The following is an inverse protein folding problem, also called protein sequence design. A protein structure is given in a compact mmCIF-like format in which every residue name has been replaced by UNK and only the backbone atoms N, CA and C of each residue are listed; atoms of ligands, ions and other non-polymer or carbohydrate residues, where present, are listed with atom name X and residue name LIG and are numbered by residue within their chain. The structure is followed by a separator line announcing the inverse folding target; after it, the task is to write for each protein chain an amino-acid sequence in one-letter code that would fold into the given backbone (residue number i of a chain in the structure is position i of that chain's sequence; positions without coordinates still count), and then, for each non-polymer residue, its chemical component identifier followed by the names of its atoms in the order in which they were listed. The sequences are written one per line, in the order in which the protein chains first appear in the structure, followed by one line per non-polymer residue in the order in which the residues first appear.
data_IF_470786688384
#
_entry.id   IF_470786688384
#
_cell.length_a   1.000
_cell.length_b   1.000
_cell.length_c   1.000
_cell.angle_alpha   90.00
_cell.angle_beta   90.00
_cell.angle_gamma   90.00
#
_symmetry.space_group_name_H-M   'P 1'
#
loop_
_entity.id
_entity.type
_entity.pdbx_description
1 polymer ?
#
# COMPACT_ATOMS: atom_id res chain seq x y z
N UNK A 1 -4.01 -29.33 41.73
CA UNK A 1 -3.90 -30.59 40.45
C UNK A 1 -4.26 -31.39 41.63
N UNK A 2 -5.78 -32.15 41.46
CA UNK A 2 -6.51 -32.90 41.44
C UNK A 2 -7.46 -33.26 40.87
N UNK A 3 -7.25 -34.29 39.43
CA UNK A 3 -8.52 -34.06 38.86
C UNK A 3 -8.55 -34.90 37.40
N UNK A 4 -7.41 -34.63 36.83
CA UNK A 4 -6.85 -34.99 35.57
C UNK A 4 -6.02 -36.66 35.34
N UNK A 5 -6.67 -37.68 35.58
CA UNK A 5 -6.37 -38.72 35.06
C UNK A 5 -6.65 -39.30 33.63
N UNK A 6 -5.31 -39.73 32.68
CA UNK A 6 -5.66 -39.79 31.40
C UNK A 6 -6.68 -40.91 31.28
N UNK A 7 -7.52 -40.06 30.66
CA UNK A 7 -8.93 -40.22 30.22
C UNK A 7 -8.90 -41.50 29.12
N UNK A 8 -8.00 -41.83 27.92
CA UNK A 8 -8.15 -42.66 26.92
C UNK A 8 -6.96 -42.91 26.37
N UNK A 9 -6.69 -43.98 25.93
CA UNK A 9 -5.45 -44.51 25.52
C UNK A 9 -5.77 -44.68 23.72
N UNK A 10 -4.86 -43.75 23.34
CA UNK A 10 -4.58 -43.10 21.60
C UNK A 10 -3.52 -44.89 21.43
N UNK A 11 -3.32 -44.94 19.90
CA UNK A 11 -2.73 -45.64 19.27
C UNK A 11 -1.02 -44.84 19.39
N UNK A 12 -0.19 -45.94 20.50
CA UNK A 12 1.07 -45.84 20.99
C UNK A 12 2.19 -44.94 19.43
N UNK A 13 1.78 -44.86 18.50
CA UNK A 13 2.17 -44.20 17.37
C UNK A 13 1.81 -42.54 17.07
N UNK A 14 0.67 -42.22 17.57
CA UNK A 14 0.04 -41.26 17.51
C UNK A 14 0.60 -40.39 18.85
N UNK A 15 0.33 -41.34 20.13
CA UNK A 15 0.70 -40.55 21.59
C UNK A 15 2.71 -40.81 21.27
N UNK A 16 3.09 -41.32 20.07
CA UNK A 16 4.50 -40.49 20.40
C UNK A 16 5.07 -39.60 19.15
N UNK A 17 4.32 -39.35 18.44
CA UNK A 17 3.94 -38.29 17.18
C UNK A 17 3.37 -36.50 18.63
N UNK A 18 2.76 -37.06 19.04
CA UNK A 18 2.57 -36.00 20.37
C UNK A 18 3.80 -35.43 21.10
N UNK A 19 3.85 -36.62 21.86
CA UNK A 19 5.50 -36.19 22.57
C UNK A 19 6.24 -35.48 21.85
N UNK A 20 6.44 -35.68 20.51
CA UNK A 20 8.05 -35.46 19.73
C UNK A 20 7.68 -34.06 19.63
N UNK A 21 6.55 -33.36 19.21
CA UNK A 21 6.00 -31.97 18.79
C UNK A 21 5.79 -31.24 19.57
N UNK A 22 5.95 -31.90 21.41
CA UNK A 22 5.98 -30.80 22.33
C UNK A 22 7.26 -30.22 22.67
N UNK A 23 7.90 -31.60 22.66
CA UNK A 23 9.29 -31.38 23.21
C UNK A 23 10.24 -30.55 22.21
N UNK A 24 9.53 -30.94 20.95
CA UNK A 24 10.34 -29.59 19.67
C UNK A 24 9.89 -28.14 19.78
N UNK A 25 8.94 -27.72 20.18
CA UNK A 25 7.71 -26.75 21.18
C UNK A 25 8.79 -25.88 22.30
N UNK A 26 9.09 -26.84 23.38
CA UNK A 26 9.66 -26.36 24.17
C UNK A 26 11.27 -25.97 23.83
N UNK A 27 11.51 -26.12 22.67
CA UNK A 27 12.93 -25.75 22.16
C UNK A 27 12.45 -24.74 21.86
N UNK A 28 11.84 -24.32 20.78
CA UNK A 28 11.46 -23.23 19.81
C UNK A 28 10.74 -21.76 20.61
N UNK A 29 9.98 -22.22 21.60
CA UNK A 29 8.92 -21.41 22.44
C UNK A 29 7.44 -21.07 21.57
N UNK A 30 7.64 -22.14 20.89
CA UNK A 30 6.02 -21.98 20.33
C UNK A 30 5.57 -23.53 19.67
N UNK A 31 4.64 -23.60 19.72
CA UNK A 31 3.43 -25.15 18.92
C UNK A 31 2.89 -24.87 18.18
N UNK A 32 3.11 -25.91 16.68
CA UNK A 32 2.67 -25.80 15.25
C UNK A 32 1.61 -26.78 15.52
N UNK A 33 0.73 -26.81 14.92
CA UNK A 33 -0.27 -27.92 14.75
C UNK A 33 0.39 -29.43 14.62
N UNK A 34 0.15 -30.22 15.15
CA UNK A 34 0.34 -31.49 15.32
C UNK A 34 -0.62 -32.90 14.77
N UNK A 35 -0.23 -32.79 13.24
CA UNK A 35 -0.95 -33.86 12.25
C UNK A 35 -1.00 -35.16 12.83
N UNK A 36 -1.90 -35.51 13.98
CA UNK A 36 -2.08 -36.61 14.31
C UNK A 36 -3.21 -37.24 13.34
N UNK A 37 -3.49 -38.69 12.96
CA UNK A 37 -4.47 -39.76 12.20
C UNK A 37 -6.22 -39.26 13.31
N UNK A 38 -6.76 -37.49 13.38
CA UNK A 38 -7.58 -37.55 13.86
C UNK A 38 -8.59 -38.25 14.22
N UNK A 39 -8.80 -39.68 13.39
CA UNK A 39 -10.07 -40.29 13.60
C UNK A 39 -10.13 -41.48 14.91
N UNK A 40 -9.05 -41.46 15.26
CA UNK A 40 -8.97 -42.24 16.76
C UNK A 40 -8.46 -41.52 18.03
N UNK A 41 -8.73 -39.84 17.94
CA UNK A 41 -8.80 -39.09 19.02
C UNK A 41 -9.48 -38.17 19.11
N UNK A 42 -10.72 -38.67 20.33
CA UNK A 42 -11.95 -37.98 20.55
C UNK A 42 -11.56 -36.63 20.91
N UNK A 43 -12.57 -35.66 20.96
CA UNK A 43 -12.46 -34.30 21.56
C UNK A 43 -12.58 -34.51 23.21
N UNK A 44 -11.37 -33.53 23.72
CA UNK A 44 -11.38 -34.50 25.35
C UNK A 44 -10.36 -35.34 25.76
N UNK A 45 -9.97 -35.83 25.03
CA UNK A 45 -8.77 -37.05 25.22
C UNK A 45 -7.58 -36.30 26.07
N UNK A 46 -6.84 -37.25 27.09
CA UNK A 46 -6.08 -36.62 28.04
C UNK A 46 -5.06 -37.59 27.71
N UNK A 47 -3.62 -37.10 27.43
CA UNK A 47 -2.52 -38.26 27.14
C UNK A 47 -1.91 -37.46 28.22
N UNK A 48 -0.93 -38.09 28.96
CA UNK A 48 0.31 -38.38 30.05
C UNK A 48 1.43 -37.94 28.94
N UNK A 49 2.22 -37.21 29.03
CA UNK A 49 3.25 -36.48 27.75
C UNK A 49 4.42 -37.33 28.55
N UNK A 50 5.17 -38.15 29.94
CA UNK A 50 5.66 -38.12 30.66
C UNK A 50 6.18 -36.64 31.36
N UNK A 51 6.43 -36.79 32.83
CA UNK A 51 7.43 -35.56 33.46
C UNK A 51 6.43 -35.00 34.06
N UNK A 52 5.27 -35.55 34.41
CA UNK A 52 3.84 -34.81 35.44
C UNK A 52 3.06 -33.63 34.69
N UNK A 53 3.75 -33.76 33.29
CA UNK A 53 2.65 -33.09 31.91
C UNK A 53 1.80 -33.54 31.29
N UNK A 54 0.31 -33.64 31.33
CA UNK A 54 -0.77 -33.69 30.50
C UNK A 54 -1.38 -33.29 29.12
N UNK A 55 -1.36 -33.49 27.86
CA UNK A 55 -1.91 -32.98 27.03
C UNK A 55 -3.16 -33.11 26.87
N UNK A 56 -4.11 -32.52 26.63
CA UNK A 56 -5.68 -32.49 26.23
C UNK A 56 -5.91 -31.80 24.96
N UNK A 57 -6.58 -32.76 24.11
CA UNK A 57 -7.30 -32.82 22.95
C UNK A 57 -8.45 -32.21 23.14
N UNK A 58 -7.76 -30.79 22.50
CA UNK A 58 -9.03 -29.87 22.79
C UNK A 58 -9.12 -29.69 21.31
N UNK A 59 -10.15 -29.78 20.74
CA UNK A 59 -10.86 -29.12 19.21
C UNK A 59 -10.32 -27.64 18.84
N UNK A 60 -9.96 -27.90 17.77
CA UNK A 60 -9.69 -26.78 17.13
C UNK A 60 -10.65 -25.19 17.27
N UNK A 61 -11.62 -25.53 17.81
CA UNK A 61 -12.79 -24.42 18.15
C UNK A 61 -13.36 -24.87 19.20
N UNK A 62 -12.55 -24.74 20.26
CA UNK A 62 -12.72 -24.95 21.54
C UNK A 62 -12.02 -24.30 22.32
N UNK A 63 -11.47 -23.14 21.99
CA UNK A 63 -10.88 -21.69 22.32
C UNK A 63 -11.71 -20.46 21.80
N UNK A 64 -11.89 -19.43 23.35
CA UNK A 64 -12.36 -18.61 22.29
C UNK A 64 -11.58 -17.37 21.50
N UNK A 65 -11.43 -17.46 20.21
CA UNK A 65 -10.36 -16.97 19.66
C UNK A 65 -11.22 -15.70 18.16
N UNK A 66 -11.51 -14.77 19.40
CA UNK A 66 -12.30 -13.38 18.36
C UNK A 66 -11.27 -13.09 17.18
N UNK A 67 -11.71 -13.74 15.89
CA UNK A 67 -11.46 -12.88 14.76
C UNK A 67 -12.03 -12.09 14.09
N UNK A 68 -11.97 -10.85 13.56
CA UNK A 68 -12.92 -9.74 13.16
C UNK A 68 -12.05 -9.42 12.23
N UNK A 69 -10.77 -9.54 11.57
CA UNK A 69 -9.99 -9.39 10.08
C UNK A 69 -10.69 -8.36 8.99
N UNK A 70 -11.92 -9.73 9.17
CA UNK A 70 -12.36 -9.67 7.67
C UNK A 70 -14.53 -8.85 7.74
N UNK A 71 -14.82 -8.35 8.75
CA UNK A 71 -15.66 -8.11 8.86
C UNK A 71 -16.10 -6.38 7.97
N UNK A 72 -16.17 -6.80 7.22
CA UNK A 72 -16.98 -5.93 6.04
C UNK A 72 -18.67 -5.21 6.71
N UNK A 73 -19.08 -4.72 7.26
CA UNK A 73 -20.21 -3.93 7.32
C UNK A 73 -21.06 -4.22 9.05
N UNK A 74 -20.57 -3.31 10.09
CA UNK A 74 -21.83 -3.69 11.04
C UNK A 74 -23.25 -3.17 10.81
N UNK A 75 -23.57 -3.04 9.57
CA UNK A 75 -25.39 -2.57 9.37
C UNK A 75 -26.16 -3.59 9.23
N UNK A 76 -26.13 -5.07 9.49
CA UNK A 76 -26.93 -5.95 9.87
C UNK A 76 -27.02 -7.00 11.23
N UNK A 77 -25.96 -6.57 11.97
CA UNK A 77 -26.03 -7.27 13.41
C UNK A 77 -27.66 -7.05 14.04
N UNK A 78 -28.20 -6.11 13.77
CA UNK A 78 -29.45 -5.95 15.06
C UNK A 78 -30.19 -6.60 14.50
N UNK A 79 -29.94 -7.84 13.26
CA UNK A 79 -31.16 -8.82 13.03
C UNK A 79 -30.45 -9.94 14.09
N UNK A 80 -29.48 -10.42 14.83
CA UNK A 80 -29.40 -11.90 15.11
C UNK A 80 -29.58 -11.44 16.92
N UNK A 81 -30.09 -10.34 17.27
CA UNK A 81 -30.56 -10.44 18.86
C UNK A 81 -29.25 -9.77 19.85
N UNK A 82 -29.48 -10.06 21.08
CA UNK A 82 -28.20 -10.17 21.75
C UNK A 82 -27.16 -11.23 22.12
N UNK A 83 -27.93 -12.34 21.79
CA UNK A 83 -27.18 -13.87 21.82
C UNK A 83 -27.25 -14.73 20.96
N UNK A 84 -25.85 -15.08 20.66
CA UNK A 84 -25.88 -15.85 20.19
C UNK A 84 -26.00 -17.43 20.54
N UNK A 85 -26.36 -18.75 19.98
CA UNK A 85 -26.22 -19.60 20.68
C UNK A 85 -25.91 -20.78 19.33
N UNK A 86 -24.77 -21.49 19.69
CA UNK A 86 -23.99 -22.56 19.03
C UNK A 86 -24.42 -23.86 19.46
N UNK A 87 -24.37 -24.79 17.96
CA UNK A 87 -24.96 -26.07 18.53
C UNK A 87 -24.08 -27.11 19.44
N UNK A 88 -24.83 -28.23 20.16
CA UNK A 88 -24.29 -28.99 21.36
C UNK A 88 -23.44 -29.95 20.12
N UNK A 89 -23.26 -30.20 18.76
CA UNK A 89 -22.56 -30.96 18.10
C UNK A 89 -22.79 -30.55 16.30
N UNK A 90 -21.84 -30.67 15.93
CA UNK A 90 -21.42 -30.32 14.37
C UNK A 90 -20.63 -29.57 13.67
N UNK A 91 -20.46 -29.10 12.68
CA UNK A 91 -19.01 -28.37 12.23
C UNK A 91 -19.15 -26.97 12.09
N UNK A 92 -18.70 -26.26 12.88
CA UNK A 92 -18.81 -24.96 13.44
C UNK A 92 -18.92 -23.48 11.71
N UNK A 93 -18.03 -24.38 10.90
CA UNK A 93 -18.33 -24.05 9.83
C UNK A 93 -19.49 -23.57 8.94
N UNK A 94 -20.49 -24.18 9.56
CA UNK A 94 -21.81 -24.17 9.29
C UNK A 94 -22.69 -23.10 9.22
N UNK A 95 -22.12 -21.80 10.14
CA UNK A 95 -21.81 -20.71 10.50
C UNK A 95 -21.49 -19.84 9.74
N UNK A 96 -20.67 -20.47 8.84
CA UNK A 96 -20.21 -19.42 8.05
C UNK A 96 -21.01 -18.88 6.84
N UNK A 97 -20.92 -17.05 7.26
CA UNK A 97 -22.07 -16.78 6.35
C UNK A 97 -22.09 -17.08 4.96
N UNK A 98 -21.83 -17.84 4.29
CA UNK A 98 -21.87 -17.50 2.82
C UNK A 98 -22.42 -17.19 2.39
N UNK A 99 -23.51 -16.16 1.94
CA UNK A 99 -23.95 -15.39 1.14
C UNK A 99 -23.15 -14.05 0.41
N UNK A 100 -22.69 -14.50 -0.56
CA UNK A 100 -21.61 -14.21 -1.62
C UNK A 100 -21.53 -12.69 -1.59
N UNK A 101 -20.10 -12.30 -0.63
CA UNK A 101 -19.55 -10.69 -0.56
C UNK A 101 -19.70 -10.07 1.02
N UNK A 102 -19.55 -11.43 1.72
CA UNK A 102 -19.65 -10.99 3.43
C UNK A 102 -18.84 -12.12 3.89
N UNK A 103 -17.73 -12.23 4.37
CA UNK A 103 -17.36 -13.49 5.19
C UNK A 103 -16.80 -13.04 6.24
N UNK A 104 -17.65 -13.09 7.72
CA UNK A 104 -16.43 -13.76 8.60
C UNK A 104 -16.43 -14.58 9.18
N UNK A 105 -15.46 -15.71 9.29
CA UNK A 105 -15.25 -16.90 9.69
C UNK A 105 -16.06 -16.99 11.39
N UNK A 106 -17.43 -17.65 11.31
CA UNK A 106 -18.05 -17.54 12.42
C UNK A 106 -18.15 -18.83 13.11
N UNK A 107 -16.59 -19.49 12.93
CA UNK A 107 -16.35 -20.43 14.03
C UNK A 107 -15.37 -20.26 14.58
N UNK A 108 -15.06 -18.46 15.07
CA UNK A 108 -14.49 -18.12 15.74
C UNK A 108 -14.97 -17.19 16.71
N UNK A 109 -16.26 -17.04 16.80
CA UNK A 109 -17.36 -16.18 17.66
C UNK A 109 -17.77 -17.01 18.98
N UNK A 110 -17.79 -18.19 19.55
CA UNK A 110 -17.72 -19.06 20.60
C UNK A 110 -17.66 -20.44 20.38
N UNK A 111 -17.79 -21.19 21.42
CA UNK A 111 -17.76 -22.76 21.68
C UNK A 111 -19.05 -23.55 20.98
N UNK A 112 -18.74 -24.88 20.74
CA UNK A 112 -20.04 -25.58 20.77
C UNK A 112 -20.33 -25.66 22.07
N UNK A 113 -22.13 -25.62 21.93
CA UNK A 113 -23.06 -25.25 23.02
C UNK A 113 -22.86 -24.15 24.05
N UNK A 114 -22.35 -23.07 23.62
CA UNK A 114 -22.47 -22.01 24.48
C UNK A 114 -23.10 -20.98 23.85
N UNK A 115 -23.64 -20.15 24.79
CA UNK A 115 -24.45 -19.02 24.18
C UNK A 115 -23.91 -17.74 24.38
N UNK A 116 -23.46 -17.42 23.49
CA UNK A 116 -22.52 -15.62 23.60
C UNK A 116 -23.47 -14.10 23.76
N UNK A 117 -23.08 -13.83 24.69
CA UNK A 117 -23.71 -12.64 24.78
C UNK A 117 -23.05 -11.22 24.44
N UNK A 118 -23.52 -10.78 23.63
CA UNK A 118 -22.83 -9.58 23.04
C UNK A 118 -22.02 -8.28 24.83
N UNK A 119 -22.51 -8.12 25.41
CA UNK A 119 -22.28 -7.63 26.58
C UNK A 119 -20.98 -8.07 27.39
N UNK A 120 -20.71 -9.59 27.01
CA UNK A 120 -19.38 -10.83 27.61
C UNK A 120 -18.21 -10.18 26.99
N UNK A 121 -18.09 -9.33 25.47
CA UNK A 121 -17.84 -9.37 24.84
C UNK A 121 -16.26 -8.02 25.37
N UNK A 122 -15.20 -8.07 25.16
CA UNK A 122 -14.06 -6.98 25.22
C UNK A 122 -14.96 -5.58 25.26
N UNK A 123 -14.51 -4.38 25.84
CA UNK A 123 -14.99 -3.26 25.28
C UNK A 123 -14.97 -2.82 24.31
N UNK A 124 -14.07 -3.18 23.34
CA UNK A 124 -13.76 -2.59 22.12
C UNK A 124 -14.23 -3.58 21.09
N UNK A 125 -15.41 -4.71 21.36
CA UNK A 125 -16.48 -5.03 20.68
C UNK A 125 -17.34 -4.89 21.26
N UNK A 126 -18.05 -4.14 22.22
CA UNK A 126 -19.02 -3.75 22.75
C UNK A 126 -20.26 -2.48 21.69
N UNK A 127 -20.37 -3.16 20.94
CA UNK A 127 -21.28 -2.11 19.82
C UNK A 127 -22.17 -1.41 20.36
N UNK A 128 -22.64 -1.58 21.65
CA UNK A 128 -23.41 -0.52 22.12
C UNK A 128 -22.87 1.13 22.88
N UNK A 129 -21.76 0.76 23.42
CA UNK A 129 -21.04 1.76 23.68
C UNK A 129 -20.84 2.47 22.54
N UNK A 130 -20.06 2.11 21.77
CA UNK A 130 -19.43 2.43 19.92
C UNK A 130 -21.37 3.21 19.97
N UNK A 131 -21.86 2.37 19.73
CA UNK A 131 -23.53 3.38 19.46
C UNK A 131 -24.09 4.18 20.09
N UNK A 132 -24.00 4.58 21.55
CA UNK A 132 -24.06 5.81 22.17
C UNK A 132 -22.77 6.79 21.79
N UNK A 133 -21.51 6.53 21.23
CA UNK A 133 -20.55 7.17 21.24
C UNK A 133 -21.64 7.77 19.69
N UNK A 134 -21.67 7.26 18.88
CA UNK A 134 -21.94 7.42 17.79
C UNK A 134 -23.90 7.82 17.27
N UNK A 135 -24.77 8.01 18.15
CA UNK A 135 -25.81 8.57 17.63
C UNK A 135 -25.82 9.99 17.83
N UNK A 136 -25.06 10.27 18.34
CA UNK A 136 -24.99 11.78 18.69
C UNK A 136 -24.13 12.64 17.08
N UNK A 137 -23.66 11.79 16.03
CA UNK A 137 -23.26 11.52 14.75
C UNK A 137 -24.06 11.49 13.19
N UNK A 138 -24.67 12.63 12.85
CA UNK A 138 -25.30 11.79 11.71
C UNK A 138 -24.44 12.09 10.47
N UNK A 139 -24.29 11.24 9.24
CA UNK A 139 -24.58 10.54 9.06
C UNK A 139 -23.27 9.91 7.97
N UNK A 140 -22.59 8.94 7.83
CA UNK A 140 -21.66 8.14 7.05
C UNK A 140 -20.48 8.66 7.30
N UNK A 141 -20.03 8.00 8.63
CA UNK A 141 -18.38 8.65 8.63
C UNK A 141 -17.56 7.47 9.09
N UNK A 142 -17.14 6.31 8.32
CA UNK A 142 -16.05 5.08 9.36
C UNK A 142 -15.16 6.53 8.68
N UNK A 143 -14.28 6.51 9.85
CA UNK A 143 -12.71 7.09 10.01
C UNK A 143 -12.05 6.42 9.38
N UNK A 144 -11.65 5.92 8.24
CA UNK A 144 -10.52 5.53 7.89
C UNK A 144 -9.29 6.68 8.04
N UNK A 145 -8.79 6.51 9.76
CA UNK A 145 -7.37 7.10 9.41
C UNK A 145 -6.38 7.07 8.75
N UNK A 146 -6.72 7.47 7.02
CA UNK A 146 -5.62 7.63 5.92
C UNK A 146 -4.62 8.21 6.15
N UNK A 147 -3.29 7.95 6.10
CA UNK A 147 -2.28 9.12 6.22
C UNK A 147 -1.92 9.53 4.60
N UNK A 148 -1.96 10.80 4.72
CA UNK A 148 -1.83 11.81 3.52
C UNK A 148 -0.74 11.23 2.64
N UNK A 149 -0.45 11.64 1.72
CA UNK A 149 1.05 11.95 0.69
C UNK A 149 2.32 13.06 1.55
N UNK A 150 3.26 12.94 1.70
CA UNK A 150 4.49 14.09 2.03
C UNK A 150 3.69 15.49 1.48
N UNK A 151 3.67 16.43 1.97
CA UNK A 151 2.91 17.63 2.10
C UNK A 151 1.25 17.93 1.41
N UNK A 152 0.72 16.84 1.27
CA UNK A 152 -0.68 16.64 1.33
C UNK A 152 -1.44 17.16 2.31
N UNK A 153 -2.18 18.80 2.35
CA UNK A 153 -2.87 19.33 2.83
C UNK A 153 -4.41 18.74 3.33
N UNK A 154 -4.61 18.53 4.87
CA UNK A 154 -6.24 18.06 5.47
C UNK A 154 -7.43 18.77 4.13
N UNK A 155 -8.26 18.84 3.62
CA UNK A 155 -9.25 19.04 3.24
C UNK A 155 -10.13 19.66 4.46
N UNK A 156 -10.92 20.63 3.71
CA UNK A 156 -11.77 21.50 4.50
C UNK A 156 -12.65 21.54 4.38
N UNK A 157 -13.97 20.89 5.10
CA UNK A 157 -15.15 20.52 4.41
C UNK A 157 -15.86 21.48 4.29
N UNK A 158 -15.97 22.12 5.05
CA UNK A 158 -16.62 23.77 5.11
C UNK A 158 -16.40 24.28 3.99
N UNK A 159 -15.41 24.43 3.55
CA UNK A 159 -15.85 25.70 1.83
C UNK A 159 -16.04 24.76 0.81
N UNK A 160 -16.33 23.63 0.93
CA UNK A 160 -17.22 22.40 0.12
C UNK A 160 -15.58 22.19 -1.03
N UNK A 161 -16.06 21.47 -2.44
CA UNK A 161 -15.29 20.62 -3.44
C UNK A 161 -15.59 21.54 -4.15
N UNK A 162 -14.24 22.17 -5.01
CA UNK A 162 -14.27 23.36 -5.83
C UNK A 162 -13.62 22.79 -7.35
N UNK A 163 -13.50 21.53 -7.51
CA UNK A 163 -13.17 20.64 -8.59
C UNK A 163 -13.57 19.40 -8.47
N UNK A 164 -13.89 18.33 -9.64
CA UNK A 164 -14.53 17.25 -9.51
C UNK A 164 -13.34 16.50 -9.66
N UNK A 165 -12.93 15.48 -8.97
CA UNK A 165 -12.15 14.54 -8.70
C UNK A 165 -12.50 13.16 -9.07
N UNK A 166 -12.00 12.19 -9.43
CA UNK A 166 -12.53 10.97 -10.22
C UNK A 166 -12.12 10.10 -8.52
N UNK A 167 -13.60 9.31 -8.45
CA UNK A 167 -13.86 8.54 -7.35
C UNK A 167 -14.01 7.23 -7.66
N UNK A 168 -13.57 5.84 -7.95
CA UNK A 168 -13.97 4.77 -8.05
C UNK A 168 -15.18 4.16 -6.83
N UNK A 169 -16.29 4.35 -7.08
CA UNK A 169 -17.54 3.63 -7.01
C UNK A 169 -17.71 2.30 -7.89
N UNK A 170 -16.81 1.32 -7.27
CA UNK A 170 -17.55 -0.29 -8.15
C UNK A 170 -18.87 -0.51 -8.31
N UNK A 171 -19.38 0.16 -9.46
CA UNK A 171 -20.89 0.47 -9.98
C UNK A 171 -21.91 1.00 -9.50
N UNK A 172 -22.09 2.31 -9.48
CA UNK A 172 -22.78 3.00 -8.97
C UNK A 172 -22.77 4.38 -9.79
N UNK A 173 -24.01 5.20 -10.63
CA UNK A 173 -24.19 6.23 -10.91
C UNK A 173 -23.46 7.10 -10.04
N UNK A 174 -22.93 6.91 -8.43
CA UNK A 174 -22.28 7.97 -7.68
C UNK A 174 -20.77 7.86 -7.85
N UNK A 175 -20.06 7.19 -9.00
CA UNK A 175 -18.86 6.67 -9.15
C UNK A 175 -18.30 8.39 -9.67
N UNK A 176 -18.71 9.28 -9.54
CA UNK A 176 -18.39 10.74 -9.83
C UNK A 176 -19.05 11.39 -8.81
N UNK A 177 -17.88 12.35 -8.16
CA UNK A 177 -18.60 13.33 -7.07
C UNK A 177 -19.36 14.24 -8.04
N UNK A 178 -20.49 14.06 -8.61
CA UNK A 178 -21.47 14.83 -9.29
C UNK A 178 -22.49 15.41 -8.02
N UNK A 179 -22.50 14.72 -6.91
CA UNK A 179 -23.45 14.84 -6.03
C UNK A 179 -23.25 15.59 -4.33
N UNK A 180 -22.08 16.05 -4.45
CA UNK A 180 -21.58 16.65 -3.29
C UNK A 180 -21.19 18.11 -3.39
N UNK A 181 -21.06 18.30 -4.93
CA UNK A 181 -20.99 20.15 -5.52
C UNK A 181 -22.33 20.86 -5.58
N UNK A 182 -22.51 21.37 -4.46
CA UNK A 182 -23.32 22.39 -3.81
C UNK A 182 -23.34 23.67 -4.88
N UNK A 183 -22.25 24.17 -5.38
CA UNK A 183 -22.03 24.84 -6.02
C UNK A 183 -23.03 25.36 -7.52
N UNK A 184 -23.12 26.81 -8.03
CA UNK A 184 -23.34 26.96 -9.63
C UNK A 184 -23.14 26.80 -10.34
N UNK A 185 -22.27 25.28 -10.61
CA UNK A 185 -21.15 24.83 -11.66
C UNK A 185 -22.00 23.02 -11.86
N UNK A 186 -23.48 23.60 -11.74
CA UNK A 186 -23.63 21.74 -11.61
C UNK A 186 -24.04 21.01 -13.00
N UNK A 187 -23.63 21.56 -13.76
CA UNK A 187 -23.81 21.11 -15.11
C UNK A 187 -22.70 20.61 -16.30
N UNK A 188 -21.79 20.61 -15.72
CA UNK A 188 -20.23 20.16 -16.29
C UNK A 188 -19.72 18.75 -16.45
N UNK A 189 -20.78 18.00 -17.01
CA UNK A 189 -20.54 16.70 -17.20
C UNK A 189 -19.38 15.61 -17.45
N UNK A 190 -18.31 16.72 -18.38
CA UNK A 190 -17.11 16.62 -18.96
C UNK A 190 -15.67 17.44 -19.14
N UNK A 191 -15.33 17.89 -17.48
CA UNK A 191 -14.27 18.76 -17.63
C UNK A 191 -12.70 17.88 -16.56
N UNK A 192 -12.39 16.70 -16.48
CA UNK A 192 -11.68 15.77 -16.05
C UNK A 192 -10.28 16.46 -16.79
N UNK A 193 -10.24 16.69 -17.88
CA UNK A 193 -8.82 17.30 -18.46
C UNK A 193 -8.94 18.57 -17.82
N UNK A 194 -9.76 19.67 -17.76
CA UNK A 194 -9.63 20.93 -17.12
C UNK A 194 -9.86 21.61 -15.86
N UNK A 195 -9.65 20.32 -14.60
CA UNK A 195 -9.46 20.86 -13.26
C UNK A 195 -8.15 21.50 -13.08
N UNK A 196 -7.38 20.47 -13.60
CA UNK A 196 -5.90 20.67 -13.31
C UNK A 196 -4.99 21.93 -14.37
N UNK A 197 -6.15 21.99 -14.93
CA UNK A 197 -5.82 23.61 -15.47
C UNK A 197 -6.27 24.57 -15.20
N UNK A 198 -7.61 24.92 -14.49
CA UNK A 198 -8.31 25.52 -13.45
C UNK A 198 -7.14 25.66 -12.45
N UNK A 199 -7.08 24.69 -11.82
CA UNK A 199 -6.41 24.78 -10.58
C UNK A 199 -4.83 25.54 -10.36
N UNK A 200 -4.35 25.03 -12.03
CA UNK A 200 -2.94 26.10 -12.33
C UNK A 200 -3.02 27.38 -12.89
N UNK A 201 -4.15 27.77 -13.31
CA UNK A 201 -4.72 29.10 -13.86
C UNK A 201 -4.86 29.94 -12.68
N UNK A 202 -5.63 29.28 -11.67
CA UNK A 202 -6.23 30.14 -10.17
C UNK A 202 -4.89 30.49 -9.40
N UNK A 203 -4.32 29.42 -9.60
CA UNK A 203 -2.89 29.87 -8.74
C UNK A 203 -1.96 30.99 -9.45
N UNK A 204 -1.76 30.95 -10.99
CA UNK A 204 -1.05 31.59 -11.54
C UNK A 204 -1.98 33.28 -11.55
N UNK A 205 -2.83 32.87 -11.41
CA UNK A 205 -3.75 34.70 -11.21
C UNK A 205 -3.81 34.87 -10.40
N UNK A 206 -3.94 34.64 -9.44
CA UNK A 206 -4.22 34.80 -7.96
C UNK A 206 -3.44 34.38 -6.47
N UNK A 207 -2.47 33.16 -7.03
CA UNK A 207 -1.78 33.10 -5.65
C UNK A 207 -1.08 33.72 -4.72
N UNK A 208 -0.68 34.15 -4.05
CA UNK A 208 0.12 35.38 -3.00
C UNK A 208 1.44 35.07 -3.26
N UNK A 209 1.93 33.97 -4.03
CA UNK A 209 3.11 33.43 -4.31
C UNK A 209 3.83 33.24 -5.30
N UNK A 210 3.69 34.12 -6.47
CA UNK A 210 3.98 34.52 -8.03
C UNK A 210 5.04 34.33 -8.01
N UNK A 211 6.26 34.66 -7.91
CA UNK A 211 7.37 34.44 -8.15
C UNK A 211 7.81 32.32 -7.89
N UNK A 212 7.53 31.89 -7.04
CA UNK A 212 6.92 30.49 -6.93
C UNK A 212 6.82 29.86 -7.60
N UNK A 213 5.32 30.08 -8.45
CA UNK A 213 4.94 29.54 -9.22
C UNK A 213 5.08 29.72 -10.47
N UNK A 214 6.11 31.05 -10.81
CA UNK A 214 6.29 30.81 -12.44
C UNK A 214 7.57 30.46 -12.49
N UNK A 215 8.59 30.31 -11.41
CA UNK A 215 10.21 29.71 -11.93
C UNK A 215 9.44 27.93 -11.63
N UNK A 216 8.46 27.55 -10.99
CA UNK A 216 7.80 26.07 -10.94
C UNK A 216 7.25 25.78 -12.30
N UNK A 217 6.62 26.68 -12.96
CA UNK A 217 6.16 26.67 -14.56
C UNK A 217 7.16 26.39 -15.41
N UNK A 218 8.41 27.25 -14.85
CA UNK A 218 9.68 27.34 -16.09
C UNK A 218 10.50 25.69 -15.23
N UNK A 219 10.29 25.44 -14.83
CA UNK A 219 10.78 24.17 -14.15
C UNK A 219 10.17 23.14 -14.70
N UNK A 220 9.12 22.89 -14.98
CA UNK A 220 8.28 22.18 -15.53
C UNK A 220 8.26 21.75 -16.54
N UNK A 221 8.87 22.61 -17.70
CA UNK A 221 9.42 22.47 -19.12
C UNK A 221 10.55 22.01 -19.37
N UNK A 222 11.27 22.13 -17.68
CA UNK A 222 12.45 21.28 -18.29
C UNK A 222 12.87 19.77 -17.87
N UNK A 223 11.69 19.61 -16.78
CA UNK A 223 11.69 18.19 -16.24
C UNK A 223 9.85 17.94 -16.48
N UNK A 224 10.01 17.16 -17.90
CA UNK A 224 8.68 16.82 -18.30
C UNK A 224 8.17 15.63 -18.07
N UNK A 225 6.76 15.52 -18.45
CA UNK A 225 6.19 14.04 -18.13
C UNK A 225 5.02 14.14 -18.93
N UNK A 226 5.35 12.66 -19.93
CA UNK A 226 3.76 12.63 -20.58
C UNK A 226 2.51 12.08 -20.08
N UNK A 227 1.71 12.08 -21.14
CA UNK A 227 0.36 11.37 -20.92
C UNK A 227 0.36 9.91 -21.01
N UNK A 228 0.53 8.83 -20.13
CA UNK A 228 0.78 7.50 -20.79
C UNK A 228 -0.57 6.60 -21.10
N UNK A 229 -1.80 6.69 -20.67
CA UNK A 229 -3.06 6.36 -21.19
C UNK A 229 -3.67 7.87 -21.25
N UNK A 230 -5.24 7.32 -21.54
CA UNK A 230 -6.13 8.21 -22.03
C UNK A 230 -7.45 8.65 -20.56
N UNK A 231 -7.06 7.96 -19.71
CA UNK A 231 -7.91 7.43 -18.61
C UNK A 231 -7.15 8.24 -17.51
N UNK A 232 -5.79 8.36 -17.25
CA UNK A 232 -4.49 9.01 -16.46
C UNK A 232 -4.61 10.80 -16.86
N UNK A 233 -5.15 10.87 -18.08
CA UNK A 233 -5.24 12.19 -18.49
C UNK A 233 -6.68 12.99 -17.71
N UNK A 234 -7.51 12.01 -16.94
CA UNK A 234 -8.37 12.89 -16.67
C UNK A 234 -8.57 12.71 -15.34
N UNK A 235 -7.78 12.21 -14.48
CA UNK A 235 -7.28 12.35 -13.44
C UNK A 235 -6.54 13.97 -12.66
N UNK A 236 -6.56 14.59 -11.83
CA UNK A 236 -6.19 15.88 -11.22
C UNK A 236 -5.44 15.64 -10.35
N UNK A 237 -5.33 14.88 -9.28
CA UNK A 237 -4.55 15.13 -8.23
C UNK A 237 -3.24 14.20 -8.22
N UNK A 238 -3.00 13.41 -9.47
CA UNK A 238 -1.43 12.76 -9.80
C UNK A 238 -0.81 13.84 -10.41
N UNK A 239 -1.05 14.91 -11.23
CA UNK A 239 -0.73 15.64 -12.51
C UNK A 239 -0.15 17.25 -11.04
N UNK A 240 -1.19 17.40 -10.07
CA UNK A 240 -0.94 18.57 -9.77
C UNK A 240 0.30 18.01 -8.48
N UNK A 241 0.02 17.07 -8.00
CA UNK A 241 0.97 16.33 -6.88
C UNK A 241 2.08 16.46 -7.18
N UNK A 242 2.86 15.99 -8.94
CA UNK A 242 4.06 16.26 -9.46
C UNK A 242 4.07 17.31 -9.75
N UNK A 243 3.34 18.29 -10.27
CA UNK A 243 3.52 19.75 -10.59
C UNK A 243 4.07 20.89 -9.18
N UNK A 244 3.74 20.52 -7.67
CA UNK A 244 4.15 20.45 -6.25
C UNK A 244 5.72 20.06 -6.35
N UNK A 245 6.06 19.26 -6.94
CA UNK A 245 7.31 18.74 -6.69
C UNK A 245 8.23 20.52 -6.95
N UNK A 246 7.30 21.17 -8.39
CA UNK A 246 8.34 22.37 -8.63
C UNK A 246 8.03 23.76 -8.17
N UNK A 247 7.18 23.40 -6.88
CA UNK A 247 6.24 24.34 -6.15
C UNK A 247 7.30 24.32 -5.11
N UNK A 248 7.23 23.05 -4.62
CA UNK A 248 8.42 23.42 -3.30
C UNK A 248 9.30 23.47 -3.80
N UNK A 249 10.11 23.07 -4.73
CA UNK A 249 11.74 23.14 -4.80
C UNK A 249 11.81 24.41 -5.55
N UNK A 250 11.18 25.44 -6.28
CA UNK A 250 11.33 26.58 -6.66
C UNK A 250 12.53 27.58 -6.50
N UNK A 251 12.88 27.32 -5.35
CA UNK A 251 13.71 28.50 -5.08
C UNK A 251 15.06 27.04 -4.38
N UNK A 252 15.01 26.25 -4.61
CA UNK A 252 16.00 24.92 -4.17
C UNK A 252 17.06 24.64 -5.17
N UNK A 253 17.70 23.19 -4.45
CA UNK A 253 18.52 22.82 -5.56
C UNK A 253 17.79 21.69 -6.41
N UNK A 254 18.56 21.66 -7.76
CA UNK A 254 17.57 20.63 -8.48
C UNK A 254 18.38 19.14 -8.32
N UNK A 255 19.14 18.77 -7.42
CA UNK A 255 19.10 17.68 -6.77
C UNK A 255 18.15 17.08 -6.01
N UNK A 256 17.56 17.59 -5.50
CA UNK A 256 16.11 17.25 -4.91
C UNK A 256 15.22 17.23 -5.72
N UNK A 257 14.76 18.23 -6.97
CA UNK A 257 13.79 17.86 -8.02
C UNK A 257 14.04 16.98 -8.33
N UNK A 258 15.26 16.30 -8.68
CA UNK A 258 15.51 14.71 -9.40
C UNK A 258 15.44 13.73 -8.44
N UNK A 259 15.66 14.14 -6.93
CA UNK A 259 15.14 12.87 -6.28
C UNK A 259 13.70 12.99 -6.07
N UNK A 260 12.59 13.89 -5.92
CA UNK A 260 11.02 13.67 -5.96
C UNK A 260 10.85 13.10 -7.70
N UNK A 261 11.10 13.81 -8.62
CA UNK A 261 11.18 13.12 -9.46
C UNK A 261 10.80 11.84 -10.26
N UNK A 262 12.22 10.90 -9.39
CA UNK A 262 12.28 9.33 -9.24
C UNK A 262 11.27 8.66 -8.67
N UNK A 263 11.43 9.38 -7.28
CA UNK A 263 10.23 8.38 -6.59
C UNK A 263 8.65 8.41 -7.41
N UNK A 264 8.61 9.69 -7.91
CA UNK A 264 7.38 9.29 -8.45
C UNK A 264 7.13 8.68 -9.48
N UNK A 265 5.85 7.95 -8.94
CA UNK A 265 4.95 6.74 -9.82
C UNK A 265 5.07 7.14 -11.05
N UNK A 266 4.20 8.29 -11.40
CA UNK A 266 4.08 8.95 -13.09
C UNK A 266 5.33 9.67 -13.88
N UNK A 267 6.01 9.77 -13.31
CA UNK A 267 7.47 9.97 -13.65
C UNK A 267 8.29 8.35 -14.00
N UNK A 268 7.84 7.00 -13.18
CA UNK A 268 8.43 5.70 -13.24
C UNK A 268 7.52 4.92 -14.29
N UNK A 269 5.94 5.66 -14.48
CA UNK A 269 5.54 5.19 -15.25
C UNK A 269 5.66 5.15 -16.76
N UNK A 270 6.22 6.40 -16.87
CA UNK A 270 6.26 7.41 -18.33
C UNK A 270 7.38 6.98 -18.91
N UNK A 271 8.73 6.71 -17.98
CA UNK A 271 9.98 6.30 -18.37
C UNK A 271 10.52 4.94 -18.03
N UNK A 272 9.52 4.52 -17.90
CA UNK A 272 9.34 2.86 -17.54
C UNK A 272 10.06 2.14 -16.84
N UNK A 273 10.50 2.58 -15.80
CA UNK A 273 11.68 2.02 -14.75
C UNK A 273 10.56 1.29 -13.61
N UNK A 274 9.44 1.76 -13.44
CA UNK A 274 8.54 1.17 -12.63
C UNK A 274 8.39 -0.86 -12.71
N UNK A 275 8.83 -1.30 -11.23
CA UNK A 275 8.91 -2.50 -11.50
C UNK A 275 10.31 -3.10 -12.15
N UNK A 276 11.00 -1.82 -12.66
CA UNK A 276 12.48 -2.71 -13.13
C UNK A 276 13.45 -3.77 -12.04
N UNK A 277 13.52 -4.34 -12.18
CA UNK A 277 14.20 -5.47 -11.15
C UNK A 277 16.26 -5.53 -11.79
N UNK A 278 17.08 -6.15 -11.32
CA UNK A 278 18.19 -6.86 -11.07
C UNK A 278 17.81 -7.70 -11.90
N UNK A 279 18.94 -7.79 -13.42
CA UNK A 279 19.51 -9.56 -13.96
C UNK A 279 19.50 -10.38 -12.86
N UNK A 280 19.70 -10.23 -11.87
CA UNK A 280 20.16 -11.33 -11.28
C UNK A 280 18.56 -12.43 -10.61
N UNK A 281 17.07 -11.51 -10.28
CA UNK A 281 16.30 -11.78 -10.10
C UNK A 281 14.93 -12.46 -11.40
N UNK A 282 15.28 -11.81 -12.14
CA UNK A 282 14.33 -12.32 -13.27
C UNK A 282 15.25 -12.68 -14.62
N UNK A 283 17.03 -12.18 -15.05
CA UNK A 283 17.41 -12.82 -15.77
C UNK A 283 17.19 -11.76 -17.12
N UNK A 284 16.72 -10.73 -16.72
CA UNK A 284 16.52 -9.32 -18.04
C UNK A 284 17.08 -8.22 -17.49
N UNK A 285 17.28 -7.18 -18.76
CA UNK A 285 18.55 -6.32 -18.42
C UNK A 285 17.23 -5.37 -18.20
N UNK A 286 17.47 -4.39 -16.63
CA UNK A 286 16.52 -3.36 -16.45
C UNK A 286 16.55 -2.54 -18.02
N UNK A 287 15.36 -1.92 -17.50
CA UNK A 287 14.56 -1.08 -18.76
C UNK A 287 15.64 0.65 -18.24
N UNK A 288 16.57 1.15 -19.30
CA UNK A 288 17.40 1.72 -19.61
C UNK A 288 17.28 3.58 -19.94
N UNK A 289 15.74 3.58 -20.07
CA UNK A 289 15.16 4.96 -20.86
C UNK A 289 14.96 5.28 -19.73
N UNK A 290 15.06 5.68 -18.49
CA UNK A 290 14.68 6.57 -17.40
C UNK A 290 16.65 7.17 -17.37
N UNK A 291 17.83 6.01 -17.03
CA UNK A 291 18.92 6.45 -16.74
C UNK A 291 19.57 7.12 -18.11
N UNK A 292 18.83 6.44 -19.41
CA UNK A 292 19.19 7.82 -20.45
C UNK A 292 18.49 9.41 -20.15
N UNK A 293 17.49 9.42 -20.47
CA UNK A 293 16.69 10.56 -19.91
C UNK A 293 17.12 11.28 -19.32
N UNK A 294 17.43 11.13 -18.21
CA UNK A 294 18.12 11.78 -16.72
C UNK A 294 19.36 12.24 -17.05
N UNK A 295 20.10 11.38 -17.77
CA UNK A 295 21.32 12.27 -18.09
C UNK A 295 21.23 12.91 -19.25
N UNK A 296 20.62 12.87 -20.19
CA UNK A 296 20.28 12.96 -21.77
C UNK A 296 19.45 14.41 -21.46
N UNK A 297 18.44 14.79 -21.49
CA UNK A 297 17.56 15.38 -21.38
C UNK A 297 17.45 16.30 -20.09
N UNK A 298 17.32 15.77 -18.89
CA UNK A 298 16.87 16.48 -17.78
C UNK A 298 18.54 17.00 -16.82
N UNK A 299 19.64 16.53 -17.14
CA UNK A 299 20.57 17.23 -16.63
C UNK A 299 21.79 17.21 -17.44
N UNK A 300 22.80 16.82 -17.91
CA UNK A 300 24.02 16.88 -18.32
C UNK A 300 23.74 16.98 -19.74
N UNK A 301 23.11 16.55 -20.72
CA UNK A 301 23.29 16.68 -22.01
C UNK A 301 24.01 15.20 -22.78
N UNK A 302 24.19 14.94 -23.97
CA UNK A 302 25.12 14.17 -25.01
C UNK A 302 26.51 15.11 -24.79
N UNK A 303 26.74 16.03 -24.96
CA UNK A 303 28.20 16.86 -24.93
C UNK A 303 28.71 17.80 -24.11
N UNK A 304 30.01 17.65 -23.38
CA UNK A 304 30.21 18.05 -22.38
C UNK A 304 30.47 19.16 -22.74
N UNK A 305 30.30 20.58 -22.09
CA UNK A 305 30.42 21.85 -22.06
C UNK A 305 31.46 22.38 -21.09
N UNK A 306 32.15 23.62 -21.91
CA UNK A 306 32.72 24.81 -21.34
C UNK A 306 31.77 25.96 -20.34
N UNK A 307 32.65 26.37 -19.58
CA UNK A 307 31.64 27.56 -18.92
C UNK A 307 30.80 28.27 -19.46
N UNK A 308 31.29 28.78 -20.69
CA UNK A 308 30.76 29.71 -21.41
C UNK A 308 29.91 28.68 -22.23
N UNK A 309 29.14 27.33 -21.94
CA UNK A 309 28.50 27.14 -22.91
C UNK A 309 28.84 26.51 -24.38
N UNK A 310 30.38 26.61 -25.16
CA UNK A 310 30.45 25.33 -25.78
C UNK A 310 31.03 24.45 -25.79
N UNK A 311 30.86 23.58 -26.59
CA UNK A 311 31.31 21.99 -26.51
C UNK A 311 32.77 22.17 -25.89
N UNK A 312 33.19 21.15 -25.52
CA UNK A 312 34.66 20.91 -25.00
C UNK A 312 35.21 19.90 -26.15
N UNK A 313 36.42 20.04 -26.71
CA UNK A 313 36.73 19.28 -27.84
C UNK A 313 37.85 18.50 -27.56
N UNK A 314 38.45 17.15 -28.46
CA UNK A 314 39.10 16.29 -28.02
C UNK A 314 39.90 16.85 -28.94
N UNK A 315 41.45 16.41 -29.30
CA UNK A 315 42.78 16.71 -30.21
C UNK A 315 42.59 16.54 -31.30
N UNK A 316 41.54 16.28 -31.31
CA UNK A 316 41.06 15.86 -33.00
C UNK A 316 40.18 17.14 -33.68
N UNK A 317 39.75 17.60 -32.75
CA UNK A 317 38.59 18.53 -32.73
C UNK A 317 36.85 18.22 -32.77
N UNK A 318 36.81 17.19 -32.23
CA UNK A 318 35.34 16.78 -32.22
C UNK A 318 35.01 16.73 -30.91
N UNK A 319 33.54 16.96 -30.98
CA UNK A 319 32.98 16.97 -29.42
C UNK A 319 32.95 15.86 -28.69
N UNK A 320 33.38 16.43 -27.41
CA UNK A 320 33.28 15.16 -26.11
C UNK A 320 32.02 14.76 -25.54
N UNK A 321 31.72 13.54 -25.30
CA UNK A 321 30.40 13.10 -24.64
C UNK A 321 30.63 13.09 -23.41
N UNK A 322 29.52 13.33 -22.72
CA UNK A 322 29.48 13.18 -21.56
C UNK A 322 29.36 11.84 -20.91
N UNK A 323 28.33 11.23 -21.61
CA UNK A 323 28.46 9.64 -21.28
C UNK A 323 28.58 9.03 -22.40
N UNK A 324 28.94 7.57 -22.38
CA UNK A 324 28.89 6.02 -23.13
C UNK A 324 27.52 5.27 -23.26
N UNK A 325 27.53 4.64 -24.10
CA UNK A 325 26.09 3.51 -23.70
C UNK A 325 26.24 2.35 -22.72
N UNK A 326 27.38 2.46 -22.14
CA UNK A 326 28.03 1.34 -21.17
C UNK A 326 26.95 1.84 -19.67
N UNK A 327 27.80 3.73 -19.80
CA UNK A 327 27.00 4.26 -18.15
C UNK A 327 25.35 4.23 -18.58
N UNK A 328 24.84 4.20 -19.35
CA UNK A 328 23.41 3.66 -19.70
C UNK A 328 23.04 2.55 -18.69
N UNK A 329 23.59 1.72 -19.63
CA UNK A 329 22.74 0.21 -19.09
C UNK A 329 23.38 -0.29 -17.40
N UNK A 330 24.73 0.63 -16.80
CA UNK A 330 24.84 0.23 -15.76
C UNK A 330 24.43 1.46 -14.82
N UNK A 331 23.84 2.48 -15.17
CA UNK A 331 23.15 3.61 -14.37
C UNK A 331 21.45 3.01 -14.67
N UNK A 332 20.87 2.02 -15.69
CA UNK A 332 19.51 1.76 -15.45
C UNK A 332 19.17 0.74 -14.04
N UNK A 333 20.99 0.08 -13.49
CA UNK A 333 20.79 -0.91 -12.42
C UNK A 333 20.49 -0.02 -11.19
N UNK A 334 20.62 1.49 -11.15
CA UNK A 334 20.28 2.39 -9.79
C UNK A 334 18.47 2.17 -9.92
N UNK A 335 18.44 2.22 -10.90
CA UNK A 335 16.75 2.42 -10.92
C UNK A 335 16.00 1.57 -11.00
N UNK A 336 16.37 0.30 -10.63
CA UNK A 336 15.63 -1.14 -9.75
C UNK A 336 15.12 -1.35 -9.07
N UNK A 337 14.20 -1.95 -8.68
CA UNK A 337 13.18 -2.63 -7.52
C UNK A 337 12.40 -1.13 -7.33
N UNK A 338 12.44 -0.23 -7.85
CA UNK A 338 11.13 0.93 -7.56
C UNK A 338 9.42 0.43 -8.16
N UNK A 339 8.91 0.36 -7.16
CA UNK A 339 7.44 -0.22 -7.37
C UNK A 339 6.28 0.93 -6.52
N UNK A 340 5.29 1.07 -7.18
CA UNK A 340 4.53 1.29 -6.53
C UNK A 340 3.94 1.51 -4.72
N UNK A 341 3.18 2.58 -4.14
CA UNK A 341 2.86 2.32 -2.98
C UNK A 341 1.35 1.22 -2.94
N UNK A 342 1.07 0.86 -1.89
CA UNK A 342 -0.25 0.10 -1.81
C UNK A 342 -1.11 1.37 -1.81
N UNK A 343 -2.60 0.80 -2.56
CA UNK A 343 -3.43 2.02 -2.57
C UNK A 343 -4.49 2.18 -1.52
N UNK A 344 -4.57 3.21 -1.04
CA UNK A 344 -5.08 4.20 -0.11
C UNK A 344 -6.39 4.84 -0.32
N UNK A 345 -7.56 4.89 0.63
CA UNK A 345 -8.86 5.15 0.32
C UNK A 345 -8.94 6.74 -0.25
N UNK A 346 -8.32 7.84 0.47
CA UNK A 346 -8.28 9.23 -0.04
C UNK A 346 -7.07 9.97 -0.95
N UNK A 347 -7.26 8.89 -1.74
CA UNK A 347 -6.95 9.34 -3.58
C UNK A 347 -8.10 9.45 -4.55
N UNK A 348 -7.25 10.14 -5.31
CA UNK A 348 -8.30 10.22 -6.77
C UNK A 348 -8.31 8.43 -7.25
N UNK A 349 -9.40 8.32 -7.49
CA UNK A 349 -9.42 6.95 -8.17
C UNK A 349 -10.35 6.61 -9.67
N UNK A 350 -9.59 5.99 -10.33
CA UNK A 350 -10.57 5.25 -12.02
C UNK A 350 -10.73 3.99 -12.03
N UNK A 351 -10.47 3.12 -10.58
CA UNK A 351 -10.55 2.04 -10.23
C UNK A 351 -9.75 0.85 -11.04
N UNK A 352 -8.84 1.66 -11.75
CA UNK A 352 -7.98 0.58 -12.35
C UNK A 352 -6.55 1.24 -12.44
N UNK A 353 -6.25 2.03 -11.71
CA UNK A 353 -5.15 2.69 -11.34
C UNK A 353 -4.22 2.13 -10.10
N UNK A 354 -3.07 1.96 -9.99
CA UNK A 354 -2.41 2.00 -8.94
C UNK A 354 -2.36 3.50 -8.43
N UNK A 355 -1.92 3.30 -7.31
CA UNK A 355 -1.14 4.65 -6.21
C UNK A 355 0.17 5.37 -7.92
N UNK A 356 -0.90 6.61 -7.76
CA UNK A 356 0.14 7.59 -8.87
C UNK A 356 0.30 8.79 -7.98
N UNK A 357 0.34 8.55 -7.08
CA UNK A 357 0.17 10.07 -5.88
C UNK A 357 1.75 10.00 -5.20
N UNK A 358 1.57 9.14 -4.54
CA UNK A 358 2.53 8.62 -3.69
C UNK A 358 3.70 8.20 -3.59
N UNK A 359 4.83 8.63 -3.36
CA UNK A 359 6.57 8.51 -3.26
C UNK A 359 6.32 6.86 -3.71
N UNK A 360 6.84 6.55 -4.40
CA UNK A 360 7.24 4.89 -4.78
C UNK A 360 8.09 4.47 -3.39
N UNK A 361 7.89 3.05 -3.29
CA UNK A 361 8.87 1.75 -2.78
C UNK A 361 9.91 1.50 -3.06
N UNK A 362 10.55 1.27 -2.63
CA UNK A 362 11.81 0.44 -2.75
C UNK A 362 11.84 -1.34 -2.08
N UNK A 363 11.41 -2.28 -3.35
CA UNK A 363 11.68 -3.72 -2.92
C UNK A 363 12.80 -3.98 -3.25
N UNK A 364 13.78 -4.06 -1.90
CA UNK A 364 14.63 -4.66 -1.77
C UNK A 364 15.22 -5.76 -2.58
N UNK A 365 14.47 -7.02 -2.58
CA UNK A 365 14.69 -8.22 -3.43
C UNK A 365 14.80 -8.20 -4.92
N UNK A 366 14.40 -6.37 -5.36
CA UNK A 366 14.10 -6.23 -6.56
C UNK A 366 15.60 -5.08 -7.02
N UNK A 367 15.86 -5.02 -6.29
CA UNK A 367 17.25 -4.04 -6.27
C UNK A 367 18.41 -4.61 -6.79
N UNK A 368 19.23 -4.02 -7.82
CA UNK A 368 20.61 -4.43 -8.15
C UNK A 368 21.43 -4.44 -6.85
N UNK A 369 22.36 -4.70 -6.19
CA UNK A 369 22.92 -4.70 -5.06
C UNK A 369 24.59 -4.75 -5.31
N UNK A 370 24.80 -4.64 -7.03
CA UNK A 370 26.25 -5.07 -6.90
C UNK A 370 26.66 -3.29 -7.34
N UNK A 371 27.77 -3.23 -6.80
CA UNK A 371 28.69 -2.02 -7.50
C UNK A 371 28.12 -1.33 -8.68
N UNK A 372 27.92 -0.26 -9.54
CA UNK A 372 27.25 0.50 -9.81
C UNK A 372 28.74 1.80 -10.56
N UNK A 373 29.22 1.53 -11.28
CA UNK A 373 30.42 2.92 -11.83
C UNK A 373 29.57 4.08 -12.10
N UNK A 374 30.43 5.46 -11.35
CA UNK A 374 30.14 6.57 -11.62
C UNK A 374 30.68 7.12 -13.22
N UNK A 375 30.47 8.60 -13.51
CA UNK A 375 30.94 9.32 -14.74
C UNK A 375 32.76 9.17 -15.25
N UNK A 376 33.03 9.25 -13.77
CA UNK A 376 34.28 9.23 -13.53
C UNK A 376 34.59 8.43 -13.04
N UNK A 377 34.54 7.09 -13.37
CA UNK A 377 35.74 5.53 -13.84
C UNK A 377 35.64 5.23 -11.92
N UNK A 378 34.83 5.63 -10.98
CA UNK A 378 34.76 5.40 -9.47
C UNK A 378 33.55 4.55 -9.57
N UNK A 379 32.86 3.70 -8.28
CA UNK A 379 31.88 3.66 -7.74
C UNK A 379 31.23 4.15 -6.98
N UNK A 380 29.64 4.16 -6.91
CA UNK A 380 28.69 4.54 -6.70
C UNK A 380 28.31 3.41 -5.54
N UNK A 381 28.59 4.00 -4.08
CA UNK A 381 27.66 3.25 -2.85
C UNK A 381 26.28 2.36 -3.50
N UNK A 382 26.22 1.36 -2.67
CA UNK A 382 25.21 0.73 -2.52
C UNK A 382 24.38 1.28 -0.84
N UNK A 383 22.85 1.22 -0.94
CA UNK A 383 22.17 2.12 0.25
C UNK A 383 20.66 2.00 -0.49
N UNK A 384 19.95 1.15 0.59
CA UNK A 384 18.78 0.90 0.69
C UNK A 384 18.27 2.73 0.83
N UNK A 385 17.39 3.38 0.20
CA UNK A 385 16.57 4.52 0.83
C UNK A 385 16.30 4.39 2.21
N UNK A 386 16.75 4.96 3.11
CA UNK A 386 16.19 5.39 4.28
C UNK A 386 14.64 6.14 4.63
N UNK A 387 13.57 5.77 4.90
CA UNK A 387 12.47 6.89 5.38
C UNK A 387 12.81 8.20 5.50
N UNK A 388 13.86 8.43 5.69
CA UNK A 388 14.30 9.87 6.28
C UNK A 388 15.02 10.18 4.47
N UNK A 389 15.22 9.45 3.82
CA UNK A 389 15.90 10.21 2.34
C UNK A 389 14.57 10.07 1.61
N UNK A 390 13.59 10.25 1.66
CA UNK A 390 12.13 10.20 1.48
C UNK A 390 11.45 11.37 2.10
#
# INVERSE_FOLDING_TARGET
CAGCQSATALPPADAEALRDAVRAAELQGWLRDVEASCLSAPAGAVIDLGSSDLFQHVHEDEYNVYDFSEVEAAANWTALGSELHFPEAGDMAQWELSTGRWAARSGLLGKLDEIVRLEDLMPSLHIRELFDLFSDAQPDGSYSEVCGSPGEVANKPSTGHHMPFHMSARYSATAYDYGYDNGPYLHMQHYGPEAKRNIWLNKALYGKDQLRQRVAWALSQVVTVATFDGVANLMTEMWVNFYDIFVRHAFGNYRDIMREMTYSPIMANWLTFIGNKAVDVDGMFPDENYAREIMQVFSIGLWKLNRDGSAVKDLEGNDVRTYENWNVLEFARVFTGFVEQPKRANIEDNGRSNNLIDPMRMKAEWHDVYPKPNLDAAYLGDGYPLCSDL
#
